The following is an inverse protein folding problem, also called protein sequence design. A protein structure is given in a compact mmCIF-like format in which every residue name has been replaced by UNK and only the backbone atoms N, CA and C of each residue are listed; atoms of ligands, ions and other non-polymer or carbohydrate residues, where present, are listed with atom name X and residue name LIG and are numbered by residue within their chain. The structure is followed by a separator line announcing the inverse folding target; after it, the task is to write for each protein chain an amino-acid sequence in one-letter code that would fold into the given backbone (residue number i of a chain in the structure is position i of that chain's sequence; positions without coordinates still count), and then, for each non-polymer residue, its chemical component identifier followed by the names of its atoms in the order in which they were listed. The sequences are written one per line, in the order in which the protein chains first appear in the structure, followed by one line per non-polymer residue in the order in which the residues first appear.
data_IF_739774218073
#
_entry.id   IF_739774218073
#
_cell.length_a   1.000
_cell.length_b   1.000
_cell.length_c   1.000
_cell.angle_alpha   90.00
_cell.angle_beta   90.00
_cell.angle_gamma   90.00
#
_symmetry.space_group_name_H-M   'P 1'
#
loop_
_entity.id
_entity.type
_entity.pdbx_description
1 polymer ?
#
# COMPACT_ATOMS: atom_id res chain seq x y z
N UNK A 1 -35.22 67.09 14.08
CA UNK A 1 -36.22 66.81 13.19
C UNK A 1 -36.10 65.94 12.23
N UNK A 2 -35.92 64.62 12.47
CA UNK A 2 -36.32 63.67 11.36
C UNK A 2 -36.97 62.06 12.43
N UNK A 3 -38.04 62.12 11.62
CA UNK A 3 -39.50 61.13 12.18
C UNK A 3 -38.56 59.85 11.73
N UNK A 4 -39.00 58.89 12.84
CA UNK A 4 -38.83 57.37 12.87
C UNK A 4 -39.68 57.14 12.20
N UNK A 5 -40.10 56.28 10.97
CA UNK A 5 -40.98 55.85 10.59
C UNK A 5 -40.98 54.09 11.10
N UNK A 6 -42.32 53.72 11.34
CA UNK A 6 -42.46 52.54 11.98
C UNK A 6 -42.20 51.64 11.27
N UNK A 7 -41.76 50.53 11.27
CA UNK A 7 -41.79 49.09 10.82
C UNK A 7 -43.38 48.50 11.08
N UNK A 8 -43.77 48.70 10.37
CA UNK A 8 -45.13 48.23 10.63
C UNK A 8 -45.49 47.29 9.19
N UNK A 9 -44.42 47.46 8.03
CA UNK A 9 -44.87 46.82 6.79
C UNK A 9 -45.04 45.48 6.61
N UNK A 10 -44.14 44.56 7.39
CA UNK A 10 -43.96 43.35 7.37
C UNK A 10 -44.33 42.45 7.27
N UNK A 11 -45.73 42.13 8.15
CA UNK A 11 -46.40 40.92 8.69
C UNK A 11 -48.02 41.11 7.21
N UNK A 12 -47.42 40.93 6.39
CA UNK A 12 -48.14 39.91 5.06
C UNK A 12 -48.60 38.74 5.48
N UNK A 13 -49.68 38.21 6.47
CA UNK A 13 -50.15 36.83 7.07
C UNK A 13 -50.84 36.43 5.23
N UNK A 14 -49.80 35.85 4.85
CA UNK A 14 -49.93 34.56 3.53
C UNK A 14 -51.31 33.70 4.21
N UNK A 15 -52.01 33.98 3.73
CA UNK A 15 -53.40 33.03 4.08
C UNK A 15 -53.11 31.87 3.18
N UNK A 16 -52.29 31.09 3.27
CA UNK A 16 -51.81 29.55 2.68
C UNK A 16 -53.19 28.82 2.46
N UNK A 17 -53.97 29.05 0.86
CA UNK A 17 -55.28 28.55 0.68
C UNK A 17 -55.00 27.09 0.88
N UNK A 18 -56.00 26.60 0.80
CA UNK A 18 -55.99 25.31 1.55
C UNK A 18 -56.22 24.50 0.57
N UNK A 19 -56.38 25.26 -0.96
CA UNK A 19 -55.93 24.22 -2.70
C UNK A 19 -54.67 24.70 -2.62
N UNK A 20 -53.51 25.37 -2.43
CA UNK A 20 -52.33 25.04 -2.19
C UNK A 20 -51.43 24.32 -1.36
N UNK A 21 -52.05 24.21 -0.09
CA UNK A 21 -51.84 22.92 0.25
C UNK A 21 -52.04 21.48 -0.25
N UNK A 22 -53.15 21.37 -0.38
CA UNK A 22 -53.15 19.93 -1.25
C UNK A 22 -52.88 19.70 -2.35
N UNK A 23 -52.60 20.68 -3.36
CA UNK A 23 -51.71 20.76 -4.46
C UNK A 23 -50.08 20.50 -4.31
N UNK A 24 -49.35 20.79 -3.05
CA UNK A 24 -48.45 20.57 -2.94
C UNK A 24 -48.36 19.01 -2.27
N UNK A 25 -49.34 18.79 -1.62
CA UNK A 25 -48.80 17.28 -0.64
C UNK A 25 -49.52 16.18 -2.30
N UNK A 26 -50.49 16.60 -3.19
CA UNK A 26 -50.68 16.02 -4.22
C UNK A 26 -49.52 15.68 -4.98
N UNK A 27 -48.43 16.83 -5.98
CA UNK A 27 -47.09 16.57 -6.05
C UNK A 27 -45.84 16.05 -5.50
N UNK A 28 -45.98 16.17 -4.14
CA UNK A 28 -44.51 15.62 -2.99
C UNK A 28 -45.54 14.59 -3.04
N UNK A 29 -46.93 13.46 -3.07
CA UNK A 29 -47.14 12.33 -2.79
C UNK A 29 -46.99 11.68 -4.22
N UNK A 30 -47.28 12.08 -5.09
CA UNK A 30 -47.41 11.80 -6.62
C UNK A 30 -46.24 10.93 -6.95
N UNK A 31 -44.86 12.30 -6.84
CA UNK A 31 -43.61 11.71 -7.29
C UNK A 31 -43.45 11.22 -5.89
N UNK A 32 -43.22 11.32 -4.72
CA UNK A 32 -42.70 10.07 -4.42
C UNK A 32 -43.04 8.54 -4.09
N UNK A 33 -44.42 8.53 -4.41
CA UNK A 33 -45.15 6.96 -4.96
C UNK A 33 -44.14 6.71 -6.42
N UNK A 34 -44.14 7.54 -7.48
CA UNK A 34 -43.40 7.31 -8.69
C UNK A 34 -42.19 6.87 -8.82
N UNK A 35 -41.22 7.69 -7.67
CA UNK A 35 -39.76 7.23 -7.66
C UNK A 35 -40.00 6.10 -6.97
N UNK A 36 -40.62 6.01 -5.79
CA UNK A 36 -40.66 4.56 -5.26
C UNK A 36 -41.22 3.09 -5.86
N UNK A 37 -42.15 3.14 -7.04
CA UNK A 37 -42.63 2.61 -7.54
C UNK A 37 -41.22 1.94 -8.97
N UNK A 38 -40.66 3.05 -9.34
CA UNK A 38 -39.21 3.11 -10.12
C UNK A 38 -38.15 2.56 -9.30
N UNK A 39 -37.78 2.99 -8.79
CA UNK A 39 -37.15 2.10 -7.71
C UNK A 39 -37.30 0.46 -7.22
N UNK A 40 -38.42 -0.07 -6.53
CA UNK A 40 -38.92 -1.51 -6.65
C UNK A 40 -38.25 -2.16 -8.21
N UNK A 41 -38.86 -1.59 -9.52
CA UNK A 41 -39.10 -1.72 -10.84
C UNK A 41 -37.72 -2.01 -11.07
N UNK A 42 -36.70 -1.22 -10.82
CA UNK A 42 -35.56 -0.88 -10.84
C UNK A 42 -34.17 -2.21 -10.27
N UNK A 43 -34.89 -2.74 -9.26
CA UNK A 43 -34.55 -2.97 -8.20
C UNK A 43 -34.42 -4.63 -8.76
N UNK A 44 -35.80 -4.96 -9.18
CA UNK A 44 -36.01 -6.67 -9.74
C UNK A 44 -35.27 -6.55 -11.01
N UNK A 45 -35.45 -5.54 -11.58
CA UNK A 45 -34.53 -6.12 -13.02
C UNK A 45 -33.42 -5.86 -13.11
N UNK A 46 -32.25 -4.81 -12.23
CA UNK A 46 -30.81 -4.87 -11.85
C UNK A 46 -30.40 -5.54 -10.97
N UNK A 47 -31.03 -6.49 -9.95
CA UNK A 47 -30.17 -7.44 -9.24
C UNK A 47 -29.46 -8.13 -9.60
N UNK A 48 -28.35 -7.92 -9.35
CA UNK A 48 -27.08 -8.70 -9.90
C UNK A 48 -27.28 -9.65 -9.31
N UNK A 49 -27.46 -11.04 -9.73
CA UNK A 49 -26.82 -12.39 -9.18
C UNK A 49 -26.08 -12.45 -8.18
N UNK A 50 -25.41 -12.50 -7.40
CA UNK A 50 -24.16 -12.39 -6.95
C UNK A 50 -24.63 -14.19 -6.71
N UNK A 51 -22.60 -14.22 -7.22
CA UNK A 51 -22.31 -15.96 -7.28
C UNK A 51 -22.45 -16.07 -6.03
N UNK A 52 -22.71 -17.45 -5.45
CA UNK A 52 -22.57 -17.86 -4.06
C UNK A 52 -21.35 -18.33 -3.69
N UNK A 53 -20.20 -18.50 -5.02
CA UNK A 53 -18.76 -18.73 -4.83
C UNK A 53 -18.25 -17.54 -4.65
N UNK A 54 -18.74 -16.56 -5.50
CA UNK A 54 -17.87 -14.76 -4.82
C UNK A 54 -18.33 -14.53 -3.16
N UNK A 55 -19.64 -14.69 -2.90
CA UNK A 55 -19.74 -15.02 -1.44
C UNK A 55 -18.60 -15.40 -0.21
N UNK A 56 -19.16 -16.57 -0.81
CA UNK A 56 -18.02 -17.68 -0.07
C UNK A 56 -16.74 -17.44 0.15
N UNK A 57 -16.36 -16.90 -0.77
CA UNK A 57 -14.54 -16.76 -1.03
C UNK A 57 -14.49 -15.49 -0.45
N UNK A 58 -15.21 -14.01 -0.43
CA UNK A 58 -15.58 -12.78 -0.15
C UNK A 58 -15.35 -13.08 1.56
N UNK A 59 -15.73 -14.10 2.04
CA UNK A 59 -16.31 -14.68 3.75
C UNK A 59 -14.96 -15.12 3.90
N UNK A 60 -14.06 -15.78 3.66
CA UNK A 60 -12.92 -16.12 3.58
C UNK A 60 -11.93 -15.23 3.21
N UNK A 61 -11.55 -13.93 2.83
CA UNK A 61 -10.51 -13.15 2.28
C UNK A 61 -10.68 -12.44 3.32
N UNK A 62 -9.49 -11.18 3.80
CA UNK A 62 -9.64 -10.85 5.14
C UNK A 62 -9.92 -9.67 5.74
N UNK A 63 -10.64 -8.98 4.26
CA UNK A 63 -11.86 -7.78 4.54
C UNK A 63 -10.68 -6.24 4.45
N UNK A 64 -9.39 -6.20 4.59
CA UNK A 64 -8.70 -5.38 4.59
C UNK A 64 -8.53 -4.36 3.08
N UNK A 65 -9.53 -4.50 2.10
CA UNK A 65 -9.49 -3.96 0.98
C UNK A 65 -8.20 -3.16 0.71
N UNK A 66 -6.63 -3.50 1.19
CA UNK A 66 -5.52 -2.77 1.17
C UNK A 66 -5.00 -2.63 -0.57
N UNK A 67 -5.44 -3.55 -1.57
CA UNK A 67 -5.40 -3.23 -2.88
C UNK A 67 -4.13 -4.21 -3.11
N UNK A 68 -3.47 -4.75 -2.17
CA UNK A 68 -1.90 -5.35 -2.49
C UNK A 68 -1.77 -6.68 -3.10
N UNK A 69 -3.26 -7.15 -3.84
CA UNK A 69 -3.43 -8.02 -4.80
C UNK A 69 -3.82 -7.60 -5.94
N UNK A 70 -3.92 -6.18 -6.23
CA UNK A 70 -3.55 -5.15 -7.21
C UNK A 70 -5.28 -5.35 -7.62
N UNK A 71 -6.71 -5.57 -6.98
CA UNK A 71 -7.92 -5.51 -7.50
C UNK A 71 -8.21 -4.09 -6.23
N UNK A 72 -9.09 -3.57 -6.64
CA UNK A 72 -9.70 -2.46 -6.10
C UNK A 72 -10.55 -2.61 -4.80
N UNK A 73 -10.09 -4.18 -3.94
CA UNK A 73 -10.87 -4.55 -2.35
C UNK A 73 -11.05 -6.08 -2.66
N UNK A 74 -11.24 -6.39 -1.60
CA UNK A 74 -11.51 -7.84 -1.76
C UNK A 74 -12.72 -8.21 -2.70
N UNK A 75 -13.72 -7.39 -2.59
CA UNK A 75 -14.87 -7.93 -3.10
C UNK A 75 -14.33 -8.11 -4.93
N UNK A 76 -13.52 -7.27 -5.46
CA UNK A 76 -13.07 -7.37 -6.65
C UNK A 76 -11.93 -8.37 -7.02
N UNK A 77 -11.52 -8.87 -5.51
CA UNK A 77 -10.79 -10.17 -5.91
C UNK A 77 -11.68 -11.33 -6.15
N UNK A 78 -12.84 -11.38 -5.36
CA UNK A 78 -13.36 -12.64 -4.81
C UNK A 78 -14.34 -12.47 -6.58
N UNK A 79 -14.84 -11.81 -6.95
CA UNK A 79 -15.39 -11.83 -8.22
C UNK A 79 -14.51 -12.17 -9.04
N UNK A 80 -13.12 -11.81 -8.94
CA UNK A 80 -12.32 -12.45 -10.21
C UNK A 80 -11.48 -13.77 -10.07
N UNK A 81 -11.62 -14.32 -8.73
CA UNK A 81 -11.16 -15.59 -8.67
C UNK A 81 -12.74 -16.51 -8.99
N UNK A 82 -13.47 -15.67 -8.50
CA UNK A 82 -14.74 -16.54 -8.81
C UNK A 82 -15.14 -17.15 -10.25
N UNK A 83 -15.04 -16.07 -11.06
CA UNK A 83 -14.61 -15.98 -12.41
C UNK A 83 -13.30 -17.14 -13.18
N UNK A 84 -12.51 -17.30 -12.07
CA UNK A 84 -11.19 -18.02 -13.13
C UNK A 84 -10.39 -17.00 -13.61
N UNK A 85 -10.14 -15.54 -13.57
CA UNK A 85 -9.37 -14.60 -13.74
C UNK A 85 -8.69 -13.97 -12.78
N UNK A 86 -8.32 -14.16 -11.63
CA UNK A 86 -7.48 -14.45 -10.96
C UNK A 86 -7.01 -15.93 -9.54
N UNK A 87 -6.00 -16.39 -9.83
CA UNK A 87 -5.59 -17.58 -8.83
C UNK A 87 -5.85 -17.04 -7.70
N UNK A 88 -6.30 -18.38 -7.11
CA UNK A 88 -6.42 -18.64 -5.62
C UNK A 88 -5.71 -18.01 -4.98
N UNK A 89 -4.52 -18.17 -4.76
CA UNK A 89 -3.31 -17.59 -3.99
C UNK A 89 -3.02 -16.07 -4.02
N UNK A 90 -3.91 -15.24 -5.11
CA UNK A 90 -3.88 -14.17 -5.39
C UNK A 90 -3.36 -12.90 -4.18
N UNK A 91 -4.30 -13.20 -2.87
CA UNK A 91 -3.98 -12.19 -1.77
C UNK A 91 -2.83 -12.56 -0.86
N UNK A 92 -2.18 -11.62 -1.02
CA UNK A 92 -0.63 -11.80 -0.40
C UNK A 92 -0.66 -11.38 1.78
N UNK A 93 -2.45 -10.66 1.86
CA UNK A 93 -2.23 -10.67 3.33
C UNK A 93 -2.79 -11.57 4.12
N UNK A 94 -3.54 -12.48 3.27
CA UNK A 94 -4.34 -14.05 3.19
C UNK A 94 -3.68 -14.85 3.30
N UNK A 95 -2.47 -15.18 2.58
CA UNK A 95 -1.30 -15.79 2.34
C UNK A 95 -1.81 -17.07 2.34
N UNK A 96 -1.01 -18.71 2.82
CA UNK A 96 -1.25 -20.21 2.14
C UNK A 96 -2.68 -20.50 3.14
N UNK A 97 -3.15 -19.82 4.44
CA UNK A 97 -4.50 -20.45 4.89
C UNK A 97 -5.57 -20.04 4.25
N UNK A 98 -5.64 -18.53 3.59
CA UNK A 98 -6.78 -18.30 3.32
C UNK A 98 -6.98 -18.50 1.62
N UNK A 99 -5.55 -19.06 0.70
CA UNK A 99 -5.23 -19.44 -0.57
C UNK A 99 -6.08 -21.15 -0.35
N UNK A 100 -5.64 -21.71 0.80
CA UNK A 100 -6.38 -22.96 0.70
C UNK A 100 -7.91 -23.40 1.48
N UNK A 101 -8.04 -22.27 1.58
CA UNK A 101 -9.88 -22.41 2.10
C UNK A 101 -10.69 -21.74 0.49
N UNK A 102 -9.86 -20.82 -0.41
CA UNK A 102 -10.70 -20.25 -1.73
C UNK A 102 -10.06 -21.53 -2.30
N UNK A 103 -9.09 -21.98 -2.56
CA UNK A 103 -8.69 -23.80 -3.48
C UNK A 103 -9.87 -24.23 -3.14
N UNK A 104 -10.39 -24.91 -1.62
CA UNK A 104 -11.29 -25.70 -1.35
C UNK A 104 -12.45 -25.14 -1.99
N UNK A 105 -12.88 -23.92 -1.94
CA UNK A 105 -14.83 -23.31 -3.05
C UNK A 105 -14.34 -23.90 -4.28
N UNK A 106 -13.01 -23.74 -4.42
CA UNK A 106 -13.26 -23.14 -6.19
C UNK A 106 -12.39 -24.77 -6.89
N UNK A 107 -12.12 -26.05 -6.04
CA UNK A 107 -11.64 -27.19 -5.94
C UNK A 107 -10.80 -27.10 -6.68
N UNK A 108 -9.45 -26.11 -6.51
CA UNK A 108 -8.12 -26.13 -6.90
C UNK A 108 -7.23 -26.56 -5.77
N UNK A 109 -6.35 -27.34 -6.40
CA UNK A 109 -4.90 -27.80 -4.90
C UNK A 109 -3.87 -26.41 -5.38
N UNK A 110 -3.57 -25.94 -4.55
CA UNK A 110 -3.31 -24.33 -3.91
C UNK A 110 -1.82 -25.16 -3.49
N UNK A 111 -0.42 -24.28 -4.42
CA UNK A 111 1.13 -24.81 -3.57
C UNK A 111 1.21 -23.97 -2.85
N UNK A 112 1.95 -24.64 -1.89
CA UNK A 112 2.38 -23.48 -0.75
C UNK A 112 3.53 -22.58 -1.11
N UNK A 113 2.95 -21.07 -1.01
CA UNK A 113 3.94 -20.21 -1.17
C UNK A 113 4.40 -19.75 0.18
N UNK A 114 5.97 -19.30 0.29
CA UNK A 114 6.37 -19.06 1.37
C UNK A 114 5.87 -17.72 1.85
N UNK A 115 5.87 -17.36 2.75
CA UNK A 115 5.36 -16.04 3.27
C UNK A 115 7.05 -15.46 3.11
N UNK A 116 6.14 -13.98 2.53
CA UNK A 116 7.21 -12.85 1.96
C UNK A 116 6.85 -11.46 3.61
N UNK A 117 7.92 -10.68 3.60
CA UNK A 117 8.25 -9.51 4.16
C UNK A 117 8.23 -8.48 3.77
N UNK A 118 8.26 -7.52 4.07
CA UNK A 118 9.05 -6.51 3.07
C UNK A 118 10.49 -5.94 3.66
N UNK A 119 11.60 -5.91 2.83
CA UNK A 119 12.63 -5.49 3.50
C UNK A 119 13.30 -4.45 3.03
N UNK A 120 13.62 -3.23 3.70
CA UNK A 120 14.27 -2.22 3.31
C UNK A 120 16.15 -1.89 3.16
N UNK A 121 16.63 -2.03 1.65
CA UNK A 121 17.78 -2.36 1.20
C UNK A 121 18.70 -1.07 1.76
N UNK A 122 18.81 -0.76 2.89
CA UNK A 122 19.76 0.18 3.69
C UNK A 122 19.58 0.09 4.83
N UNK A 123 21.36 0.15 5.48
CA UNK A 123 21.45 0.17 6.50
C UNK A 123 22.01 0.99 7.56
N UNK A 124 22.19 2.40 6.60
CA UNK A 124 22.81 3.63 7.15
C UNK A 124 21.61 4.74 7.50
N UNK A 125 22.03 4.22 8.73
CA UNK A 125 21.41 5.45 9.87
C UNK A 125 21.97 6.78 10.04
N UNK A 126 21.46 7.54 10.63
CA UNK A 126 22.44 8.75 10.67
C UNK A 126 23.41 8.76 11.23
N UNK A 127 23.43 7.89 12.21
CA UNK A 127 24.90 7.47 12.77
C UNK A 127 26.37 7.36 11.86
N UNK A 128 25.69 6.33 10.68
CA UNK A 128 26.65 5.50 10.14
C UNK A 128 26.52 6.18 8.49
N UNK A 129 26.06 7.22 8.31
CA UNK A 129 25.79 8.15 6.73
C UNK A 129 26.51 9.61 7.24
N UNK A 130 27.40 10.34 6.16
CA UNK A 130 27.56 11.22 6.35
C UNK A 130 26.52 12.42 5.65
N UNK A 131 26.35 13.69 6.35
CA UNK A 131 25.17 14.71 5.68
C UNK A 131 26.06 15.64 4.88
N UNK A 132 25.62 16.01 3.95
CA UNK A 132 25.79 17.41 3.05
C UNK A 132 25.29 18.56 3.27
N UNK A 133 24.20 18.32 4.44
CA UNK A 133 23.64 19.91 5.06
C UNK A 133 22.53 19.42 5.56
N UNK A 134 22.22 20.60 6.42
CA UNK A 134 20.83 20.46 7.41
C UNK A 134 19.36 20.74 6.55
N UNK A 135 18.95 19.86 6.37
CA UNK A 135 17.28 19.99 5.75
C UNK A 135 16.27 20.62 6.34
N UNK A 136 15.77 21.56 6.64
CA UNK A 136 14.55 22.31 6.54
C UNK A 136 13.27 22.07 5.70
N UNK A 137 12.57 21.38 5.69
CA UNK A 137 11.47 21.63 5.02
C UNK A 137 10.58 20.59 4.98
N UNK A 138 9.64 20.14 4.05
CA UNK A 138 8.25 19.09 3.97
C UNK A 138 9.64 17.78 4.02
N UNK A 139 9.14 17.08 5.27
CA UNK A 139 9.46 15.56 5.49
C UNK A 139 8.79 14.77 4.40
N UNK A 140 9.06 14.43 3.56
CA UNK A 140 8.59 13.95 2.41
C UNK A 140 9.12 13.02 1.78
N UNK A 141 9.40 11.75 1.52
CA UNK A 141 10.47 11.18 0.42
C UNK A 141 10.31 11.50 -0.95
N UNK A 142 8.99 12.07 -1.74
CA UNK A 142 8.38 12.23 -2.79
C UNK A 142 8.85 13.07 -3.32
N UNK A 143 8.34 14.21 -2.25
CA UNK A 143 9.03 15.78 -2.26
C UNK A 143 10.51 16.05 -2.93
N UNK A 144 11.12 15.50 -1.66
CA UNK A 144 12.69 15.18 -1.90
C UNK A 144 13.49 14.48 -3.31
N UNK A 145 12.30 13.34 -4.10
CA UNK A 145 13.10 13.17 -5.00
C UNK A 145 13.23 15.10 -6.19
N UNK A 146 12.47 16.25 -6.15
CA UNK A 146 13.00 17.34 -6.34
C UNK A 146 13.47 18.16 -6.35
N UNK A 147 14.58 17.79 -4.58
CA UNK A 147 15.42 18.50 -4.39
C UNK A 147 16.69 18.55 -5.08
N UNK A 148 17.52 19.07 -5.07
CA UNK A 148 19.11 19.12 -5.96
C UNK A 148 19.88 18.10 -4.94
N UNK A 149 20.49 16.87 -5.52
CA UNK A 149 21.29 16.04 -4.75
C UNK A 149 20.20 14.99 -3.89
N UNK A 150 18.99 14.97 -4.01
CA UNK A 150 18.34 13.69 -3.55
C UNK A 150 18.56 13.69 -2.40
N UNK A 151 18.18 15.36 -1.14
CA UNK A 151 18.14 14.74 -0.01
C UNK A 151 19.35 14.96 0.62
N UNK A 152 19.62 15.10 2.21
CA UNK A 152 20.28 15.49 2.87
C UNK A 152 21.80 14.93 3.27
N UNK A 153 21.73 13.36 2.85
CA UNK A 153 22.76 12.43 3.07
C UNK A 153 23.60 12.57 1.93
N UNK A 154 24.22 12.38 2.31
CA UNK A 154 26.14 11.89 1.22
C UNK A 154 25.42 10.72 0.12
N UNK A 155 24.85 9.99 0.79
CA UNK A 155 24.64 8.54 -0.22
C UNK A 155 22.98 9.04 -0.96
N UNK A 156 23.05 8.95 -1.96
CA UNK A 156 21.99 9.11 -2.51
C UNK A 156 21.47 7.90 -2.82
N UNK A 157 21.90 7.39 -2.73
CA UNK A 157 20.59 6.04 -2.91
C UNK A 157 19.87 5.33 -1.69
N UNK A 158 20.71 5.76 -0.80
CA UNK A 158 20.20 5.29 0.32
C UNK A 158 18.58 6.30 1.06
N UNK A 159 18.07 4.86 2.19
CA UNK A 159 16.90 6.00 2.54
C UNK A 159 17.27 7.26 3.29
N UNK A 160 15.96 8.18 2.85
CA UNK A 160 15.74 9.48 3.31
C UNK A 160 15.66 9.77 4.89
N UNK A 161 14.32 8.98 4.95
CA UNK A 161 14.03 8.70 6.34
C UNK A 161 12.57 9.56 7.10
N UNK A 162 12.29 10.15 5.73
CA UNK A 162 10.93 10.90 5.99
C UNK A 162 9.61 10.31 5.97
N UNK A 163 9.83 9.30 5.93
CA UNK A 163 8.51 8.12 6.39
C UNK A 163 7.00 8.20 5.12
N UNK A 164 7.49 8.18 3.81
CA UNK A 164 6.64 8.34 3.31
C UNK A 164 5.87 6.82 3.07
N UNK A 165 6.31 5.48 3.14
CA UNK A 165 6.28 4.25 3.14
C UNK A 165 6.08 3.98 4.29
N UNK A 166 6.26 4.47 5.49
CA UNK A 166 4.84 4.46 7.05
C UNK A 166 3.61 5.27 6.91
N UNK A 167 3.76 6.06 6.35
CA UNK A 167 2.33 6.57 5.97
C UNK A 167 1.30 5.91 5.43
N UNK A 168 2.55 4.64 4.50
CA UNK A 168 1.50 4.24 2.92
C UNK A 168 1.20 2.60 3.62
N UNK A 169 1.74 2.40 4.89
CA UNK A 169 1.29 0.96 5.71
C UNK A 169 0.27 1.11 6.72
N UNK A 170 -0.69 0.02 5.95
CA UNK A 170 -1.99 0.13 7.05
C UNK A 170 -2.37 -0.96 7.85
N UNK A 171 -0.84 -1.70 8.08
CA UNK A 171 -0.77 -2.45 9.16
C UNK A 171 0.33 -1.91 10.67
N UNK A 172 0.76 -0.78 10.16
CA UNK A 172 2.01 -0.35 11.08
C UNK A 172 2.70 -0.64 11.24
N UNK A 173 3.44 -1.98 10.54
CA UNK A 173 4.68 -2.97 10.38
C UNK A 173 5.97 -1.96 10.11
N UNK A 174 5.82 -0.61 9.22
CA UNK A 174 7.03 0.42 9.26
C UNK A 174 7.56 1.50 10.31
N UNK A 175 8.50 1.68 10.62
CA UNK A 175 8.94 2.74 11.27
C UNK A 175 10.21 3.19 11.08
N UNK A 176 10.28 4.64 11.35
CA UNK A 176 11.48 4.91 10.75
C UNK A 176 12.09 5.08 12.21
N UNK A 177 13.43 4.34 12.65
CA UNK A 177 14.34 4.18 13.32
C UNK A 177 15.81 4.70 13.05
N UNK A 178 16.22 5.62 13.51
CA UNK A 178 17.71 6.24 13.40
C UNK A 178 17.69 6.96 11.60
N UNK A 179 16.83 7.36 11.32
CA UNK A 179 16.82 8.18 10.14
C UNK A 179 16.90 7.27 8.80
N UNK A 180 15.96 5.79 9.33
CA UNK A 180 16.03 5.07 7.98
C UNK A 180 14.78 4.02 8.22
N UNK A 181 14.11 3.96 7.62
CA UNK A 181 12.43 3.00 7.55
C UNK A 181 13.82 1.54 7.60
N UNK A 182 12.64 1.06 9.21
CA UNK A 182 12.57 -0.05 9.28
C UNK A 182 11.49 -1.26 9.20
N UNK A 183 11.53 -2.42 9.14
CA UNK A 183 10.07 -3.16 8.89
C UNK A 183 10.35 -4.19 10.24
N UNK A 184 9.06 -4.14 11.08
CA UNK A 184 8.12 -5.54 11.65
C UNK A 184 8.07 -6.56 10.74
N UNK A 185 9.09 -7.32 10.84
CA UNK A 185 8.68 -8.79 9.86
C UNK A 185 7.31 -9.98 10.00
N UNK A 186 7.03 -9.51 11.53
CA UNK A 186 5.74 -9.92 11.96
C UNK A 186 4.45 -9.12 11.97
N UNK A 187 4.44 -8.22 11.95
CA UNK A 187 3.15 -7.01 11.79
C UNK A 187 3.53 -7.07 10.18
N UNK A 188 4.35 -7.69 9.13
CA UNK A 188 4.47 -7.45 7.73
C UNK A 188 3.25 -8.54 7.43
N UNK A 189 2.58 -7.85 6.19
CA UNK A 189 1.50 -8.55 5.64
C UNK A 189 1.89 -8.69 4.02
N UNK A 190 3.14 -8.23 3.66
CA UNK A 190 3.74 -7.96 2.49
C UNK A 190 2.42 -7.34 1.07
N UNK A 191 1.75 -6.37 1.79
CA UNK A 191 0.92 -5.79 1.17
C UNK A 191 1.58 -5.05 -0.44
N UNK A 192 2.84 -5.08 -0.17
CA UNK A 192 3.99 -3.93 -1.49
C UNK A 192 3.51 -2.65 -1.71
N UNK A 193 2.38 -2.21 -0.62
CA UNK A 193 2.29 -0.58 -0.93
C UNK A 193 3.78 0.28 -0.23
N UNK A 194 4.26 -0.61 0.56
CA UNK A 194 5.63 0.56 0.64
C UNK A 194 6.49 0.56 -0.18
N UNK A 195 6.59 -0.72 -1.20
CA UNK A 195 7.29 -1.36 -2.10
C UNK A 195 7.08 -0.11 -3.54
N UNK A 196 5.74 0.27 -3.62
CA UNK A 196 5.19 1.27 -4.71
C UNK A 196 5.18 2.85 -4.31
N UNK A 197 5.41 2.90 -2.84
CA UNK A 197 5.61 4.36 -2.28
C UNK A 197 6.99 4.78 -1.81
N UNK A 198 7.61 3.91 -2.15
CA UNK A 198 9.75 4.50 -1.82
C UNK A 198 9.86 4.98 -3.42
N UNK A 199 10.21 6.25 -3.39
CA UNK A 199 10.73 7.02 -4.67
C UNK A 199 12.23 6.68 -4.97
N UNK A 200 12.87 5.92 -4.23
CA UNK A 200 14.36 5.15 -4.54
C UNK A 200 14.33 3.84 -4.79
N UNK A 201 12.89 3.06 -4.13
CA UNK A 201 13.18 1.78 -4.73
C UNK A 201 13.55 0.89 -3.75
N UNK A 202 14.04 1.15 -2.39
CA UNK A 202 14.61 0.47 -1.47
C UNK A 202 14.00 -0.31 -1.03
N UNK A 203 12.74 -0.96 -0.98
CA UNK A 203 12.06 -1.60 -0.06
C UNK A 203 11.96 -3.00 -1.73
N UNK A 204 12.12 -4.43 -1.49
CA UNK A 204 11.23 -5.47 -1.60
C UNK A 204 10.41 -6.22 -1.25
N UNK A 205 9.85 -7.16 -1.42
CA UNK A 205 9.52 -8.29 -0.82
C UNK A 205 10.27 -9.26 -0.75
N UNK A 206 10.68 -9.84 0.20
CA UNK A 206 11.84 -11.00 0.52
C UNK A 206 11.00 -12.49 1.17
N UNK A 207 11.71 -14.13 1.12
CA UNK A 207 11.08 -14.86 1.90
C UNK A 207 11.45 -14.58 3.44
N UNK A 208 10.33 -14.82 4.37
CA UNK A 208 10.26 -14.49 5.70
C UNK A 208 11.58 -15.44 6.38
N UNK A 209 11.57 -17.04 6.08
CA UNK A 209 12.94 -17.46 6.33
C UNK A 209 14.29 -17.77 6.40
N UNK A 210 14.24 -16.31 5.28
CA UNK A 210 15.97 -16.20 4.84
C UNK A 210 16.30 -14.80 5.19
N UNK A 211 17.04 -15.31 6.54
CA UNK A 211 17.74 -14.29 7.44
C UNK A 211 18.84 -13.44 6.37
N UNK A 212 19.69 -14.29 5.43
CA UNK A 212 20.49 -13.31 4.95
C UNK A 212 20.03 -12.64 3.62
N UNK A 213 20.42 -11.20 4.08
CA UNK A 213 19.52 -10.53 3.18
C UNK A 213 20.96 -8.62 2.94
N UNK A 214 20.87 -8.29 1.58
CA UNK A 214 21.63 -7.25 1.45
C UNK A 214 21.31 -5.34 1.54
N UNK A 215 21.09 -5.32 2.87
CA UNK A 215 21.29 -3.74 3.29
C UNK A 215 22.07 -2.77 2.32
N UNK A 216 21.88 -2.74 1.45
CA UNK A 216 22.43 -1.79 0.51
C UNK A 216 21.90 -1.48 -0.65
N UNK A 217 21.85 -0.17 -1.59
CA UNK A 217 20.99 -0.02 -2.79
C UNK A 217 22.29 0.49 -3.77
N UNK A 218 23.55 0.96 -3.06
CA UNK A 218 24.23 2.34 -3.78
C UNK A 218 24.84 1.62 -5.64
N UNK A 219 24.88 1.83 -6.54
CA UNK A 219 25.68 2.09 -7.62
C UNK A 219 27.02 2.80 -7.32
N UNK A 220 27.12 3.45 -6.43
CA UNK A 220 28.68 4.09 -6.44
C UNK A 220 29.85 3.36 -6.51
N UNK A 221 31.11 4.01 -6.73
CA UNK A 221 32.31 3.24 -6.52
C UNK A 221 32.89 3.30 -5.16
N UNK A 222 33.46 2.26 -4.87
CA UNK A 222 33.87 2.14 -3.52
C UNK A 222 34.63 3.08 -2.87
N UNK A 223 35.62 3.97 -2.71
CA UNK A 223 36.12 5.53 -2.12
C UNK A 223 34.60 5.90 -1.80
N UNK A 224 33.85 6.47 -3.16
CA UNK A 224 32.67 7.12 -2.99
C UNK A 224 31.39 6.54 -1.70
N UNK A 225 31.33 5.40 -1.67
CA UNK A 225 30.14 4.70 -0.96
C UNK A 225 30.99 5.08 0.61
N UNK A 226 32.57 4.50 0.99
CA UNK A 226 32.88 4.84 1.91
C UNK A 226 32.77 6.05 2.54
N UNK A 227 33.27 7.04 1.89
CA UNK A 227 32.90 8.31 2.38
C UNK A 227 31.62 8.95 2.83
N UNK A 228 30.48 8.14 2.34
CA UNK A 228 28.78 8.58 2.08
C UNK A 228 28.59 7.56 3.37
N UNK A 229 29.00 6.50 3.56
CA UNK A 229 28.32 5.34 4.17
C UNK A 229 29.45 4.38 4.87
N UNK A 230 29.27 4.10 6.52
CA UNK A 230 30.25 2.81 6.37
C UNK A 230 29.48 1.49 6.71
N UNK A 231 28.94 1.49 6.35
CA UNK A 231 27.72 0.29 6.25
C UNK A 231 27.95 -0.17 4.52
N UNK A 232 27.87 0.83 3.65
CA UNK A 232 27.55 0.79 2.52
C UNK A 232 28.66 -0.20 1.37
N UNK A 233 27.86 -0.96 0.67
CA UNK A 233 28.71 -2.14 -0.12
C UNK A 233 29.53 -1.47 -1.07
N UNK A 234 30.74 -1.93 -1.79
CA UNK A 234 31.38 -1.31 -2.38
C UNK A 234 31.97 -2.00 -3.39
N UNK A 235 30.89 -3.28 -4.08
CA UNK A 235 31.19 -3.80 -4.88
C UNK A 235 32.75 -4.86 -5.08
N UNK A 236 32.92 -4.78 -3.89
CA UNK A 236 33.88 -5.87 -4.08
C UNK A 236 34.09 -7.26 -4.62
N UNK A 237 32.79 -7.66 -4.43
CA UNK A 237 32.94 -9.57 -4.78
C UNK A 237 33.10 -10.27 -4.27
N UNK A 238 33.43 -10.17 -2.96
CA UNK A 238 33.89 -11.00 -2.30
C UNK A 238 32.98 -11.78 -2.19
N UNK A 239 31.32 -11.54 -1.51
CA UNK A 239 30.65 -12.38 -1.04
C UNK A 239 30.15 -13.20 -2.24
N UNK A 240 30.44 -12.40 -3.32
CA UNK A 240 29.85 -13.40 -5.16
C UNK A 240 30.68 -14.62 -4.70
N UNK A 241 32.14 -14.40 -4.81
CA UNK A 241 33.52 -15.41 -5.11
C UNK A 241 33.51 -15.99 -3.72
N UNK A 242 32.69 -16.16 -2.12
CA UNK A 242 32.87 -17.37 -1.47
C UNK A 242 31.39 -17.74 -1.51
N UNK A 243 30.32 -17.39 -2.06
CA UNK A 243 29.07 -17.87 -2.02
C UNK A 243 29.06 -19.15 -2.89
N UNK A 244 28.60 -20.60 -1.65
CA UNK A 244 29.09 -22.03 -2.43
C UNK A 244 27.97 -22.94 -2.96
N UNK A 245 26.63 -21.32 -3.06
CA UNK A 245 25.76 -22.12 -4.19
C UNK A 245 24.90 -20.82 -5.11
N UNK A 246 26.44 -19.94 -5.38
CA UNK A 246 26.27 -19.25 -6.47
C UNK A 246 24.92 -17.78 -6.24
N UNK A 247 24.14 -18.24 -4.94
CA UNK A 247 23.22 -16.97 -4.88
C UNK A 247 23.86 -15.51 -4.61
N UNK A 248 24.63 -15.36 -5.19
CA UNK A 248 25.31 -14.07 -4.87
C UNK A 248 25.91 -13.36 -6.02
N UNK A 249 25.29 -12.30 -6.73
CA UNK A 249 26.01 -11.89 -7.82
C UNK A 249 26.40 -10.11 -7.55
N UNK A 250 27.17 -9.70 -8.05
CA UNK A 250 27.38 -8.33 -8.20
C UNK A 250 27.23 -7.12 -9.10
N UNK A 251 26.41 -6.81 -9.28
CA UNK A 251 26.03 -6.12 -10.44
C UNK A 251 25.79 -4.41 -9.87
N UNK A 252 26.44 -3.80 -10.92
CA UNK A 252 26.52 -2.19 -10.85
C UNK A 252 26.86 -1.90 -8.98
N UNK A 253 28.14 -2.21 -8.87
CA UNK A 253 28.90 -1.91 -7.67
C UNK A 253 28.07 -2.54 -6.38
N UNK A 254 26.94 -3.05 -6.25
CA UNK A 254 26.14 -3.74 -5.79
C UNK A 254 25.84 -5.11 -5.48
N UNK A 255 25.37 -5.52 -4.48
CA UNK A 255 25.36 -7.43 -4.41
C UNK A 255 24.30 -7.46 -4.33
N UNK A 256 23.50 -8.63 -5.02
CA UNK A 256 22.23 -9.05 -4.69
C UNK A 256 22.52 -10.96 -4.49
N UNK A 257 21.41 -10.96 -3.62
CA UNK A 257 21.22 -12.46 -3.46
C UNK A 257 19.77 -13.43 -4.49
N UNK A 258 19.71 -13.86 -4.90
CA UNK A 258 18.70 -14.85 -5.58
C UNK A 258 18.52 -15.25 -4.45
N UNK A 259 17.06 -15.46 -3.54
CA UNK A 259 16.85 -16.27 -2.78
C UNK A 259 16.35 -17.01 -2.73
N UNK A 260 15.77 -17.98 -4.01
CA UNK A 260 15.81 -19.28 -4.47
C UNK A 260 17.03 -20.20 -4.53
N UNK A 261 18.02 -19.42 -4.91
CA UNK A 261 19.78 -20.51 -4.76
C UNK A 261 20.09 -20.42 -3.32
N UNK A 262 19.64 -19.30 -2.77
CA UNK A 262 20.51 -19.02 -1.30
C UNK A 262 20.27 -19.73 -0.27
N UNK A 263 21.13 -20.93 0.18
CA UNK A 263 20.69 -21.96 1.15
C UNK A 263 21.27 -21.08 2.73
N UNK A 264 21.13 -20.13 2.63
CA UNK A 264 21.29 -19.38 4.21
C UNK A 264 22.70 -20.06 5.07
N UNK A 265 23.78 -20.18 4.85
CA UNK A 265 24.73 -21.06 4.99
C UNK A 265 25.81 -20.33 6.07
N UNK A 266 25.26 -18.67 5.97
CA UNK A 266 26.19 -17.63 6.69
C UNK A 266 28.06 -17.53 6.69
N UNK A 267 27.91 -18.18 4.99
CA UNK A 267 29.52 -17.83 4.74
C UNK A 267 30.23 -16.83 4.08
#
# INVERSE_FOLDING_TARGET
LHSLDSPESYRRKKSMSITGIIMAAVIVGGTGLFIGIFLGLADKKLTVKVDEKEEAILGVLPGNNCGGCGYPGCSGLAAAIAKGEAPVDQCPVGGAPVAAKIGAIMGQEVKETARQVAFVKCAGTCDKTTVKYEYTGVEDCEMMAFIPGSGAKNCTFGCMGFGSCVKACPFDAIHIVNGIAVVDQEACKACGKCVAKCPRHLIELVPYDKQTRVACSSHAKGKAVTVACELGCIGCKKCEKNCPSEAITVTDFCAHIDYDKCTGCGK
#
